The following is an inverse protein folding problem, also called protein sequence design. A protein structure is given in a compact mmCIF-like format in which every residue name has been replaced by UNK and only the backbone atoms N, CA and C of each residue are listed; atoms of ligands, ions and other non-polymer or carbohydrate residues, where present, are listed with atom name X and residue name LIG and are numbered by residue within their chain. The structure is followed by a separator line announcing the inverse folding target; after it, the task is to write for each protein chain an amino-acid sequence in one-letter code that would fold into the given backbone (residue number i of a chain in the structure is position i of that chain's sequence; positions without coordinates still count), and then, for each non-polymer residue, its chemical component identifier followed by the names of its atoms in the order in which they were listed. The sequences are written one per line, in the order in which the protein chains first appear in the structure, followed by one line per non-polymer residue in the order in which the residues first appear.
data_IF_239020073618
#
_entry.id   IF_239020073618
#
_cell.length_a   1.000
_cell.length_b   1.000
_cell.length_c   1.000
_cell.angle_alpha   90.00
_cell.angle_beta   90.00
_cell.angle_gamma   90.00
#
_symmetry.space_group_name_H-M   'P 1'
#
loop_
_entity.id
_entity.type
_entity.pdbx_description
1 polymer ?
#
# COMPACT_ATOMS: atom_id res chain seq x y z
N UNK A 1 -15.55 -12.01 -2.33
CA UNK A 1 -15.56 -11.92 -0.64
C UNK A 1 -14.44 -10.81 -0.57
N UNK A 2 -13.34 -11.01 -0.53
CA UNK A 2 -11.79 -10.49 -0.50
C UNK A 2 -11.66 -8.86 -1.15
N UNK A 3 -11.71 -9.33 -2.88
CA UNK A 3 -11.14 -8.13 -3.64
C UNK A 3 -12.51 -6.98 -3.60
N UNK A 4 -13.87 -7.25 -3.30
CA UNK A 4 -14.67 -5.92 -3.13
C UNK A 4 -14.64 -5.62 -1.39
N UNK A 5 -14.15 -6.13 -0.71
CA UNK A 5 -14.22 -5.76 1.06
C UNK A 5 -13.12 -4.39 0.66
N UNK A 6 -11.95 -5.56 0.39
CA UNK A 6 -10.36 -5.04 0.20
C UNK A 6 -10.62 -3.68 -0.37
N UNK A 7 -11.06 -3.22 -1.54
CA UNK A 7 -11.04 -2.37 -2.45
C UNK A 7 -12.05 -0.91 -1.69
N UNK A 8 -13.00 -1.58 -0.37
CA UNK A 8 -13.92 -0.38 -0.10
C UNK A 8 -13.09 0.59 0.87
N UNK A 9 -12.09 -0.60 1.53
CA UNK A 9 -11.60 -0.27 2.88
C UNK A 9 -10.54 0.71 2.61
N UNK A 10 -9.48 0.30 1.07
CA UNK A 10 -8.73 1.22 0.72
C UNK A 10 -9.08 2.74 -0.08
N UNK A 11 -10.87 2.62 -0.33
CA UNK A 11 -11.25 4.01 -0.77
C UNK A 11 -11.54 4.43 0.33
N UNK A 12 -11.67 4.20 1.62
CA UNK A 12 -11.93 4.73 2.43
C UNK A 12 -10.89 5.53 2.98
N UNK A 13 -9.74 4.65 3.06
CA UNK A 13 -8.24 5.46 2.99
C UNK A 13 -7.46 6.51 2.46
N UNK A 14 -8.14 6.14 1.01
CA UNK A 14 -7.80 7.15 0.10
C UNK A 14 -8.75 8.63 0.53
N UNK A 15 -9.95 8.54 0.76
CA UNK A 15 -10.80 9.21 1.02
C UNK A 15 -10.25 10.22 2.10
N UNK A 16 -9.98 9.79 3.69
CA UNK A 16 -9.02 10.28 4.63
C UNK A 16 -7.90 10.52 4.41
N UNK A 17 -6.61 10.44 3.76
CA UNK A 17 -5.30 10.94 3.10
C UNK A 17 -5.70 12.14 2.15
N UNK A 18 -6.86 11.83 1.29
CA UNK A 18 -7.32 13.36 0.87
C UNK A 18 -7.81 14.47 1.27
N UNK A 19 -8.14 13.97 2.21
CA UNK A 19 -9.22 15.29 3.43
C UNK A 19 -7.75 16.18 3.83
N UNK A 20 -6.41 15.09 4.23
CA UNK A 20 -5.56 15.66 5.01
C UNK A 20 -5.14 16.99 4.36
N UNK A 21 -4.82 16.97 2.77
CA UNK A 21 -4.23 18.12 2.45
C UNK A 21 -5.25 18.89 1.03
N UNK A 22 -5.55 19.90 1.10
CA UNK A 22 -6.26 20.59 -0.11
C UNK A 22 -5.35 20.41 -1.57
N UNK A 23 -6.77 19.98 -2.36
CA UNK A 23 -5.73 19.33 -3.75
C UNK A 23 -4.36 19.94 -4.31
N UNK A 24 -4.44 21.67 -3.96
CA UNK A 24 -3.20 22.25 -4.12
C UNK A 24 -1.93 21.92 -3.81
N UNK A 25 -2.07 21.07 -2.58
CA UNK A 25 -0.75 20.62 -1.72
C UNK A 25 -0.89 19.14 -1.77
N UNK A 26 -1.44 18.93 -3.22
CA UNK A 26 -1.17 17.34 -3.53
C UNK A 26 -0.12 17.50 -4.72
N UNK A 27 0.71 15.86 -4.19
CA UNK A 27 1.55 15.99 -5.34
C UNK A 27 1.05 15.42 -7.10
N UNK A 28 1.47 16.64 -7.40
CA UNK A 28 1.51 15.92 -9.45
C UNK A 28 1.43 14.63 -9.84
N UNK A 29 2.74 14.03 -9.30
CA UNK A 29 3.09 12.59 -9.19
C UNK A 29 1.75 11.52 -9.15
N UNK A 30 0.65 11.99 -8.21
CA UNK A 30 -0.15 11.13 -8.01
C UNK A 30 -0.78 10.58 -9.76
N UNK A 31 -0.40 11.13 -10.73
CA UNK A 31 -1.21 11.12 -11.84
C UNK A 31 0.02 9.38 -12.18
N UNK A 32 0.94 9.85 -12.69
CA UNK A 32 2.04 8.42 -13.07
C UNK A 32 2.09 7.69 -11.98
N UNK A 33 1.54 7.57 -10.57
CA UNK A 33 1.51 6.79 -10.05
C UNK A 33 0.31 5.90 -9.82
N UNK A 34 -0.82 6.69 -10.25
CA UNK A 34 -2.09 5.79 -10.33
C UNK A 34 -1.92 5.09 -11.87
N UNK A 35 -1.21 5.11 -12.84
CA UNK A 35 -0.87 4.63 -14.05
C UNK A 35 -0.33 3.00 -13.28
N UNK A 36 0.93 3.58 -12.78
CA UNK A 36 1.98 2.64 -12.13
C UNK A 36 0.90 1.79 -11.40
N UNK A 37 -0.06 1.66 -10.38
CA UNK A 37 -1.00 0.76 -9.12
C UNK A 37 -1.82 0.24 -10.21
N UNK A 38 -2.04 0.94 -11.10
CA UNK A 38 -2.74 -0.11 -12.46
C UNK A 38 -2.40 -1.22 -12.99
N UNK A 39 -1.12 -0.94 -13.28
CA UNK A 39 -0.02 -1.85 -14.21
C UNK A 39 0.26 -2.66 -13.13
N UNK A 40 0.50 -2.46 -12.08
CA UNK A 40 1.33 -3.33 -11.22
C UNK A 40 -0.29 -4.35 -10.60
N UNK A 41 -1.70 -3.88 -10.86
CA UNK A 41 -2.62 -4.79 -10.58
C UNK A 41 -3.05 -5.66 -11.92
N UNK A 42 -2.78 -4.83 -13.01
CA UNK A 42 -3.29 -5.81 -14.09
C UNK A 42 -2.68 -6.82 -14.66
N UNK A 43 -1.13 -6.94 -14.34
CA UNK A 43 -0.07 -7.58 -14.48
C UNK A 43 -0.06 -8.90 -14.18
N UNK A 44 -0.01 -8.99 -13.13
CA UNK A 44 -0.49 -10.40 -12.25
C UNK A 44 -1.80 -11.19 -12.10
N UNK A 45 -3.00 -10.36 -12.58
CA UNK A 45 -4.69 -10.40 -12.91
C UNK A 45 -4.24 -11.68 -13.77
N UNK A 46 -3.22 -11.50 -15.19
CA UNK A 46 -3.09 -11.82 -16.31
C UNK A 46 -2.33 -13.13 -15.98
N UNK A 47 -2.27 -13.35 -14.64
CA UNK A 47 -1.23 -14.81 -14.58
C UNK A 47 -1.78 -15.29 -13.37
N UNK A 48 -3.07 -15.28 -12.96
CA UNK A 48 -4.19 -15.51 -11.92
C UNK A 48 -4.03 -15.39 -10.70
N UNK A 49 -4.79 -15.99 -9.88
CA UNK A 49 -5.51 -15.00 -8.53
C UNK A 49 -4.37 -15.51 -7.57
N UNK A 50 -3.12 -16.59 -7.64
CA UNK A 50 -1.94 -16.96 -6.57
C UNK A 50 -0.94 -15.74 -7.36
N UNK A 51 -0.55 -14.69 -8.39
CA UNK A 51 0.03 -13.64 -8.59
C UNK A 51 -0.59 -13.01 -7.90
N UNK A 52 -2.33 -12.30 -8.41
CA UNK A 52 -3.28 -11.37 -8.01
C UNK A 52 -2.81 -11.45 -6.17
N UNK A 53 -2.66 -12.08 -5.34
CA UNK A 53 -2.78 -12.24 -3.41
C UNK A 53 -1.55 -12.46 -3.38
N UNK A 54 -0.13 -12.68 -4.29
CA UNK A 54 0.87 -12.73 -3.77
C UNK A 54 1.73 -10.93 -4.04
N UNK A 55 0.79 -10.28 -4.98
CA UNK A 55 1.28 -9.16 -5.33
C UNK A 55 0.64 -7.98 -4.18
N UNK A 56 -0.80 -8.16 -3.58
CA UNK A 56 -1.16 -7.77 -2.82
C UNK A 56 -0.77 -7.84 -1.67
N UNK A 57 -0.01 -8.90 -1.38
CA UNK A 57 0.51 -9.21 0.51
C UNK A 57 1.75 -8.48 0.27
N UNK A 58 2.16 -8.17 -1.20
CA UNK A 58 4.06 -7.76 -1.27
C UNK A 58 3.63 -6.06 -0.94
N UNK A 59 2.61 -5.89 -1.37
CA UNK A 59 2.39 -4.41 -1.61
C UNK A 59 1.90 -3.89 -0.16
N UNK A 60 0.97 -4.67 0.28
CA UNK A 60 -0.14 -4.49 2.24
C UNK A 60 1.46 -4.64 2.93
N UNK A 61 2.52 -5.69 2.60
CA UNK A 61 3.94 -5.57 3.63
C UNK A 61 4.18 -3.86 3.51
N UNK A 62 4.86 -3.78 2.47
CA UNK A 62 5.23 -2.11 2.40
C UNK A 62 4.87 -0.70 2.87
N UNK A 63 2.83 -1.02 2.57
CA UNK A 63 2.11 -0.15 2.99
C UNK A 63 2.28 -0.17 4.68
N UNK A 64 1.81 -1.11 5.40
CA UNK A 64 2.31 -1.42 6.40
C UNK A 64 3.73 -0.69 7.36
N UNK A 65 4.91 -1.36 6.55
CA UNK A 65 5.74 -0.64 7.15
C UNK A 65 6.22 1.08 6.64
N UNK A 66 5.70 1.64 5.42
CA UNK A 66 5.51 2.74 5.40
C UNK A 66 4.72 3.47 5.91
N UNK A 67 3.35 3.22 7.08
CA UNK A 67 2.80 3.69 7.98
C UNK A 67 3.33 3.83 9.68
N UNK A 68 4.40 2.60 9.53
CA UNK A 68 4.96 2.14 11.03
C UNK A 68 5.75 3.66 10.94
N UNK A 69 6.93 3.65 10.05
CA UNK A 69 7.98 4.87 9.76
C UNK A 69 7.11 6.17 9.88
N UNK A 70 6.05 6.19 9.22
CA UNK A 70 5.44 7.87 9.64
C UNK A 70 4.49 7.60 11.19
N UNK A 71 4.27 6.87 11.57
CA UNK A 71 3.76 6.46 12.74
C UNK A 71 4.78 6.97 13.84
N UNK A 72 5.96 6.62 13.95
CA UNK A 72 7.78 6.46 14.64
C UNK A 72 7.79 8.27 13.94
N UNK A 73 7.96 8.68 13.50
CA UNK A 73 8.00 10.45 13.00
C UNK A 73 7.01 11.21 14.06
N UNK A 74 6.12 10.84 14.08
CA UNK A 74 5.20 11.23 14.71
C UNK A 74 5.00 11.41 16.28
N UNK A 75 5.74 10.27 16.94
CA UNK A 75 5.61 9.81 18.14
C UNK A 75 5.87 11.02 19.43
N UNK A 76 6.57 12.19 18.70
CA UNK A 76 6.90 13.06 19.97
C UNK A 76 6.38 14.13 19.32
N UNK A 77 4.99 14.30 18.91
CA UNK A 77 4.72 14.97 18.27
C UNK A 77 2.99 15.25 18.55
N UNK A 78 2.79 15.37 19.66
CA UNK A 78 1.04 15.50 20.21
C UNK A 78 0.09 16.24 19.45
N UNK A 79 0.52 17.19 18.68
CA UNK A 79 -0.19 18.35 17.80
C UNK A 79 -0.56 17.39 16.66
N UNK A 80 -0.27 16.13 16.13
CA UNK A 80 -0.23 15.37 15.34
C UNK A 80 -0.96 14.11 15.67
N UNK A 81 -1.48 13.90 16.92
CA UNK A 81 -2.31 12.51 17.49
C UNK A 81 -3.22 11.88 16.87
N UNK A 82 -3.80 12.93 16.06
CA UNK A 82 -5.51 12.36 15.32
C UNK A 82 -4.66 12.06 14.30
N UNK A 83 -3.37 12.41 13.31
CA UNK A 83 -3.03 12.14 12.52
C UNK A 83 -2.49 10.38 12.60
N UNK A 84 -1.96 10.59 14.02
CA UNK A 84 -0.81 9.28 14.29
C UNK A 84 -2.28 8.10 14.33
N UNK A 85 -3.54 8.66 14.69
CA UNK A 85 -4.41 7.47 15.64
C UNK A 85 -4.87 6.99 14.08
N UNK A 86 -4.88 8.07 12.92
CA UNK A 86 -5.39 7.49 11.56
C UNK A 86 -4.60 6.34 11.14
N UNK A 87 -3.29 6.76 11.53
CA UNK A 87 -2.39 5.98 10.43
C UNK A 87 -1.99 4.96 10.97
N UNK A 88 -2.29 4.73 12.21
CA UNK A 88 -2.50 3.39 13.39
C UNK A 88 -3.67 2.36 13.29
N UNK A 89 -5.02 3.05 12.49
CA UNK A 89 -6.08 2.12 11.99
C UNK A 89 -5.76 1.76 11.01
N UNK A 90 -5.55 2.31 9.58
CA UNK A 90 -4.59 2.27 8.24
C UNK A 90 -4.13 1.24 8.57
N UNK A 91 -2.96 1.40 9.51
CA UNK A 91 -2.21 0.49 9.51
C UNK A 91 -2.55 -1.04 9.86
N UNK A 92 -3.58 -1.51 10.71
CA UNK A 92 -4.23 -2.14 11.04
C UNK A 92 -4.82 -3.35 10.11
N UNK A 93 -5.82 -2.23 9.27
CA UNK A 93 -6.14 -2.97 8.46
C UNK A 93 -5.06 -3.36 7.33
N UNK A 94 -4.15 -2.88 6.86
CA UNK A 94 -2.96 -3.45 5.73
C UNK A 94 -2.13 -4.42 6.58
N UNK A 95 -2.35 -4.66 7.76
CA UNK A 95 -2.16 -6.21 8.37
C UNK A 95 -2.96 -7.03 8.38
N UNK A 96 -4.05 -6.89 8.31
CA UNK A 96 -5.26 -8.14 8.58
C UNK A 96 -5.30 -8.00 6.48
N UNK A 97 -5.43 -6.97 5.91
CA UNK A 97 -5.35 -7.34 4.14
C UNK A 97 -3.75 -7.99 3.57
N UNK A 98 -2.88 -7.89 4.31
CA UNK A 98 -1.48 -8.42 4.16
C UNK A 98 -1.66 -10.06 4.69
N UNK A 99 -2.06 -10.39 5.81
CA UNK A 99 -1.91 -11.92 6.79
C UNK A 99 -3.14 -12.64 5.56
N UNK A 100 -4.50 -12.05 5.06
CA UNK A 100 -5.85 -12.80 4.59
C UNK A 100 -5.12 -13.00 2.94
N UNK A 101 -4.37 -11.87 2.13
CA UNK A 101 -3.35 -12.21 1.37
C UNK A 101 -3.00 -13.11 1.10
N UNK A 102 -1.95 -13.64 2.07
CA UNK A 102 -0.88 -14.55 2.26
C UNK A 102 -1.69 -15.80 2.40
N UNK A 103 -2.61 -16.04 2.92
CA UNK A 103 -3.23 -17.02 3.41
C UNK A 103 -4.09 -17.59 2.23
N UNK A 104 -4.16 -17.10 0.77
CA UNK A 104 -4.36 -17.44 -0.26
C UNK A 104 -3.60 -17.87 -1.47
N UNK A 105 -2.18 -17.65 -0.35
CA UNK A 105 -0.86 -18.12 -1.20
C UNK A 105 -0.45 -19.46 -1.25
N UNK A 106 -0.23 -20.00 -2.62
CA UNK A 106 0.65 -21.54 -1.72
C UNK A 106 1.75 -21.23 -1.70
N UNK A 107 2.71 -21.66 -0.69
CA UNK A 107 3.90 -21.18 -0.59
C UNK A 107 4.58 -22.88 -0.69
N UNK A 108 5.90 -22.49 -1.51
CA UNK A 108 6.92 -21.70 -1.32
C UNK A 108 6.59 -20.59 -2.49
N UNK A 109 6.73 -19.33 -3.06
CA UNK A 109 6.53 -18.88 -4.29
C UNK A 109 7.50 -19.21 -5.07
N UNK A 110 7.43 -19.74 -6.14
CA UNK A 110 8.78 -19.51 -7.33
C UNK A 110 9.46 -18.48 -7.55
N UNK A 111 10.50 -18.65 -7.94
CA UNK A 111 11.74 -17.33 -7.85
C UNK A 111 11.67 -16.37 -8.64
N UNK A 112 10.58 -16.26 -9.87
CA UNK A 112 9.53 -15.01 -10.53
C UNK A 112 9.09 -14.53 -9.62
N UNK A 113 8.13 -14.86 -8.81
CA UNK A 113 6.88 -14.42 -8.13
C UNK A 113 7.39 -13.65 -7.17
N UNK A 114 8.38 -14.56 -6.04
CA UNK A 114 9.47 -13.86 -5.21
C UNK A 114 10.36 -12.83 -5.81
N UNK A 115 10.46 -12.19 -7.52
CA UNK A 115 11.46 -11.63 -8.12
C UNK A 115 10.55 -10.36 -8.04
N UNK A 116 9.36 -10.77 -8.56
CA UNK A 116 8.44 -9.34 -9.22
C UNK A 116 8.40 -9.11 -7.22
N UNK A 117 7.40 -9.51 -6.41
CA UNK A 117 7.12 -9.38 -5.19
C UNK A 117 7.96 -8.12 -4.68
N UNK A 118 9.21 -8.71 -5.02
CA UNK A 118 10.58 -7.99 -4.03
C UNK A 118 10.71 -6.65 -5.12
N UNK A 119 10.49 -6.83 -6.43
CA UNK A 119 10.40 -5.49 -7.35
C UNK A 119 9.30 -4.41 -6.81
N UNK A 120 8.44 -4.86 -6.85
CA UNK A 120 6.81 -4.08 -6.57
C UNK A 120 7.31 -3.53 -5.07
N UNK A 121 7.51 -4.32 -3.54
CA UNK A 121 7.88 -3.56 -2.61
C UNK A 121 9.40 -2.41 -3.09
N UNK A 122 10.44 -2.75 -3.69
CA UNK A 122 11.40 -1.73 -3.95
C UNK A 122 11.24 -0.41 -4.41
N UNK A 123 10.16 -0.98 -5.73
CA UNK A 123 9.65 0.06 -6.42
C UNK A 123 8.44 0.89 -5.55
N UNK A 124 7.94 0.66 -4.69
CA UNK A 124 6.92 1.18 -3.79
C UNK A 124 7.97 2.33 -2.82
N UNK A 125 8.86 1.93 -2.45
CA UNK A 125 9.87 2.33 -1.47
C UNK A 125 10.23 3.74 -2.45
N UNK A 126 10.72 3.34 -3.60
CA UNK A 126 11.42 4.49 -4.95
C UNK A 126 10.36 5.53 -5.12
N UNK A 127 9.11 5.00 -5.19
CA UNK A 127 8.05 5.80 -5.39
C UNK A 127 7.77 7.29 -4.16
N UNK A 128 7.67 6.69 -3.10
CA UNK A 128 8.30 7.38 -1.76
C UNK A 128 8.94 8.27 -1.39
N UNK A 129 10.21 7.81 -1.41
CA UNK A 129 11.27 8.18 -1.89
C UNK A 129 11.35 9.62 -2.62
N UNK A 130 11.29 9.01 -4.21
CA UNK A 130 11.29 10.35 -5.00
C UNK A 130 9.78 11.00 -4.45
N UNK A 131 8.86 11.40 -4.41
CA UNK A 131 7.48 12.04 -3.93
C UNK A 131 7.43 12.65 -2.11
N UNK A 132 8.68 12.85 -1.67
CA UNK A 132 9.26 13.01 -0.02
C UNK A 132 10.41 14.29 -0.96
N UNK A 133 10.88 13.93 -1.72
CA UNK A 133 11.83 15.21 -2.32
C UNK A 133 11.25 16.51 -3.62
N UNK A 134 10.54 15.71 -3.93
CA UNK A 134 10.15 16.62 -5.00
C UNK A 134 8.62 17.80 -4.26
#
# INVERSE_FOLDING_TARGET
AFATRHLATEQLHLQHMQALLPPLRRSWLLVPWRVAGWVTGALPALLGQQAVFATIGAVETFVDQHYQHQIDQLADRPAFESLRNLLEQCQEDERAHRDESFDQVVLPLGWLMSAWCGMVGKGSAVAVWLARRL
#
